data_IF_980510766874
#
_entry.id   IF_980510766874
#
_cell.length_a   1.000
_cell.length_b   1.000
_cell.length_c   1.000
_cell.angle_alpha   90.00
_cell.angle_beta   90.00
_cell.angle_gamma   90.00
#
_symmetry.space_group_name_H-M   'P 1'
#
loop_
_entity.id
_entity.type
_entity.pdbx_description
1 polymer ?
#
# COMPACT_ATOMS: atom_id res chain seq x y z
N UNK A 1 -2.12 27.39 7.13
CA UNK A 1 -1.80 28.86 6.86
C UNK A 1 -0.89 29.52 6.33
N UNK A 2 -1.23 30.36 5.10
CA UNK A 2 -0.45 30.75 4.12
C UNK A 2 0.98 31.83 4.09
N UNK A 3 1.94 32.22 3.71
CA UNK A 3 3.24 32.23 4.22
C UNK A 3 4.20 32.97 2.82
N UNK A 4 4.87 33.36 2.83
CA UNK A 4 5.71 33.62 1.33
C UNK A 4 6.72 32.37 1.29
N UNK A 5 7.15 31.82 2.51
CA UNK A 5 7.62 30.21 2.35
C UNK A 5 7.41 29.39 3.66
N UNK A 6 7.59 28.35 2.70
CA UNK A 6 7.31 27.11 3.55
C UNK A 6 7.27 27.25 4.52
N UNK A 7 9.21 27.51 5.32
CA UNK A 7 9.47 27.20 6.40
C UNK A 7 8.27 28.59 7.44
N UNK A 8 8.20 29.77 6.59
CA UNK A 8 6.79 30.49 7.48
C UNK A 8 5.79 30.08 7.50
N UNK A 9 5.39 29.28 6.91
CA UNK A 9 4.11 28.56 6.59
C UNK A 9 4.00 27.48 7.64
N UNK A 10 4.92 27.09 7.75
CA UNK A 10 5.13 25.68 8.47
C UNK A 10 5.50 26.61 10.28
N UNK A 11 6.18 27.23 10.25
CA UNK A 11 6.04 28.38 11.88
C UNK A 11 4.81 28.99 12.79
N UNK A 12 4.08 29.49 11.15
CA UNK A 12 2.21 30.28 11.50
C UNK A 12 1.75 29.28 12.12
N UNK A 13 1.63 27.73 11.43
CA UNK A 13 0.88 26.60 12.15
C UNK A 13 1.51 26.05 13.14
N UNK A 14 2.42 26.50 13.80
CA UNK A 14 3.12 25.88 15.25
C UNK A 14 3.09 24.39 14.58
N UNK A 15 3.64 24.44 13.74
CA UNK A 15 4.13 23.19 13.56
C UNK A 15 5.35 22.37 14.05
N UNK A 16 5.00 21.46 15.07
CA UNK A 16 6.42 21.05 15.73
C UNK A 16 6.35 19.10 15.17
N UNK A 17 7.61 19.06 14.79
CA UNK A 17 8.19 17.70 14.36
C UNK A 17 7.81 16.90 15.44
N UNK A 18 7.14 15.50 14.59
CA UNK A 18 6.58 14.64 15.19
C UNK A 18 8.02 14.10 15.48
N UNK A 19 7.46 12.73 16.74
CA UNK A 19 8.84 12.17 17.33
C UNK A 19 8.21 10.82 16.85
N UNK A 20 9.46 9.57 16.42
CA UNK A 20 9.07 8.35 16.44
C UNK A 20 8.89 7.61 18.07
N UNK A 21 7.50 7.19 18.26
CA UNK A 21 7.45 6.16 19.52
C UNK A 21 7.97 5.25 19.78
N UNK A 22 7.84 4.40 21.07
CA UNK A 22 8.84 3.48 21.24
C UNK A 22 7.42 2.14 21.69
N UNK A 23 6.31 3.01 21.70
CA UNK A 23 4.99 1.82 22.03
C UNK A 23 4.92 0.92 20.66
N UNK A 24 5.44 -0.24 20.85
CA UNK A 24 4.13 -1.12 19.74
C UNK A 24 3.15 -1.84 19.80
N UNK A 25 2.17 -1.22 18.79
CA UNK A 25 1.12 -1.56 18.93
C UNK A 25 0.44 -3.34 17.92
N UNK A 26 0.03 -3.88 18.62
CA UNK A 26 -0.21 -4.87 17.31
C UNK A 26 -1.57 -4.94 16.64
N UNK A 27 -1.88 -5.85 15.58
CA UNK A 27 -2.90 -5.64 14.55
C UNK A 27 -3.78 -5.72 15.28
N UNK A 28 -4.93 -4.65 14.68
CA UNK A 28 -6.02 -4.24 15.81
C UNK A 28 -7.30 -5.23 14.96
N UNK A 29 -6.91 -6.26 14.61
CA UNK A 29 -8.26 -7.46 14.28
C UNK A 29 -7.84 -8.35 14.61
N UNK A 30 -8.58 -9.31 15.49
CA UNK A 30 -8.39 -10.87 15.45
C UNK A 30 -8.74 -11.69 14.56
N UNK A 31 -7.79 -13.07 14.77
CA UNK A 31 -8.29 -13.85 13.54
C UNK A 31 -9.89 -14.28 13.95
N UNK A 32 -10.94 -14.48 12.66
CA UNK A 32 -12.18 -15.07 13.04
C UNK A 32 -12.34 -16.33 13.78
N UNK A 33 -13.21 -16.48 14.23
CA UNK A 33 -13.09 -18.23 14.69
C UNK A 33 -13.89 -19.12 13.72
N UNK A 34 -13.14 -19.98 13.94
CA UNK A 34 -13.19 -21.16 13.13
C UNK A 34 -11.90 -21.98 13.42
N UNK A 35 -11.82 -22.82 12.61
CA UNK A 35 -10.96 -24.03 12.41
C UNK A 35 -10.39 -23.82 10.48
N UNK A 36 -8.72 -23.54 10.82
CA UNK A 36 -8.13 -22.54 9.62
C UNK A 36 -7.55 -23.32 9.48
N UNK A 37 -7.12 -23.52 8.33
CA UNK A 37 -5.79 -24.41 6.97
C UNK A 37 -4.29 -23.05 7.12
N UNK A 38 -5.12 -21.89 6.96
CA UNK A 38 -3.97 -20.98 7.08
C UNK A 38 -4.86 -19.65 7.83
N UNK A 39 -3.97 -18.93 8.40
CA UNK A 39 -4.51 -17.67 9.29
C UNK A 39 -3.36 -16.32 8.72
N UNK A 40 -3.83 -15.32 8.48
CA UNK A 40 -3.03 -13.56 8.41
C UNK A 40 -3.65 -12.80 8.91
N UNK A 41 -3.00 -12.18 9.73
CA UNK A 41 -3.48 -10.74 10.24
C UNK A 41 -2.28 -9.58 9.56
N UNK A 42 -2.81 -8.49 9.69
CA UNK A 42 -1.87 -7.25 9.35
C UNK A 42 -2.52 -6.47 9.80
N UNK A 43 -1.26 -5.42 9.75
CA UNK A 43 -1.44 -3.62 10.63
C UNK A 43 -1.75 -2.83 9.45
N UNK A 44 -2.33 -1.97 10.00
CA UNK A 44 -2.11 -0.32 9.88
C UNK A 44 -0.86 -0.35 8.66
N UNK A 45 -0.88 0.46 7.27
CA UNK A 45 0.34 0.74 6.33
C UNK A 45 -0.45 2.39 5.66
N UNK A 46 1.31 2.57 6.02
CA UNK A 46 1.31 4.07 5.01
C UNK A 46 1.62 3.79 3.87
N UNK A 47 0.70 4.25 2.51
CA UNK A 47 1.69 4.23 1.26
C UNK A 47 2.78 4.71 1.22
N UNK A 48 3.62 5.65 2.08
CA UNK A 48 4.74 5.74 2.43
C UNK A 48 5.51 6.92 1.04
N UNK A 49 5.06 7.29 0.30
CA UNK A 49 5.54 8.00 -1.06
C UNK A 49 6.23 9.05 -0.93
N UNK A 50 7.46 9.24 -1.33
CA UNK A 50 8.41 10.19 -1.27
C UNK A 50 8.01 11.36 -1.20
N UNK A 51 7.48 11.65 -2.28
CA UNK A 51 6.66 13.15 -2.35
C UNK A 51 5.56 13.73 -1.87
N UNK A 52 5.13 14.41 -0.67
CA UNK A 52 4.08 14.63 -0.06
C UNK A 52 3.53 15.42 -1.09
N UNK A 53 1.99 15.45 -1.10
CA UNK A 53 0.68 15.47 -1.78
C UNK A 53 1.09 17.46 -1.94
N UNK A 54 1.20 17.85 -3.05
CA UNK A 54 1.02 19.22 -2.89
C UNK A 54 0.50 19.68 -4.16
N UNK A 55 0.02 20.89 -4.49
CA UNK A 55 -1.03 21.24 -5.29
C UNK A 55 -0.69 23.09 -5.54
N UNK A 56 -1.18 23.66 -6.81
CA UNK A 56 -0.81 24.85 -6.92
C UNK A 56 -1.74 25.24 -7.74
N UNK A 57 -2.35 25.96 -7.86
CA UNK A 57 -3.71 27.09 -8.14
C UNK A 57 -3.59 28.99 -7.96
N UNK A 58 -3.60 29.06 -9.84
CA UNK A 58 -4.01 30.67 -9.34
C UNK A 58 -5.50 31.53 -8.93
N UNK A 59 -5.78 32.38 -8.64
CA UNK A 59 -6.90 33.01 -8.75
C UNK A 59 -7.79 32.43 -9.64
N UNK A 60 -8.84 32.14 -9.34
CA UNK A 60 -10.09 31.57 -10.51
C UNK A 60 -9.82 30.50 -11.35
N UNK A 61 -8.77 29.79 -11.17
CA UNK A 61 -8.01 28.59 -11.82
C UNK A 61 -8.10 27.44 -11.95
N UNK A 62 -8.01 26.33 -12.02
CA UNK A 62 -8.11 24.82 -11.68
C UNK A 62 -6.63 24.51 -11.36
N UNK A 63 -6.72 23.51 -10.09
CA UNK A 63 -5.74 22.73 -9.80
C UNK A 63 -5.18 22.14 -9.71
N UNK A 64 -3.31 22.24 -10.08
CA UNK A 64 -2.70 20.95 -10.95
C UNK A 64 -3.22 20.15 -9.80
N UNK A 65 -2.95 18.67 -10.37
CA UNK A 65 -3.51 17.42 -9.36
C UNK A 65 -1.92 16.84 -8.74
N UNK A 66 -2.77 16.03 -7.47
CA UNK A 66 -1.60 15.39 -6.63
C UNK A 66 -1.26 14.43 -7.11
N UNK A 67 -1.81 13.55 -8.12
CA UNK A 67 -1.47 12.67 -8.59
C UNK A 67 -0.45 12.85 -10.01
N UNK A 68 0.15 14.05 -10.08
CA UNK A 68 1.18 13.89 -11.00
C UNK A 68 2.69 14.56 -10.40
N UNK A 69 2.25 14.17 -8.82
CA UNK A 69 3.64 14.11 -7.82
C UNK A 69 4.26 12.92 -8.17
N UNK A 70 5.40 12.82 -7.83
CA UNK A 70 6.36 11.40 -7.33
C UNK A 70 6.24 10.72 -6.55
N UNK A 71 5.01 9.51 -6.98
CA UNK A 71 4.72 8.33 -6.20
C UNK A 71 3.03 8.64 -5.69
N UNK A 72 2.23 7.98 -5.70
CA UNK A 72 0.84 8.19 -4.65
C UNK A 72 0.59 6.91 -4.55
N UNK A 73 0.58 5.24 -5.13
CA UNK A 73 0.57 4.60 -4.47
C UNK A 73 -1.38 4.20 -4.20
N UNK A 74 -1.87 4.82 -4.51
CA UNK A 74 -3.31 5.00 -4.19
C UNK A 74 -4.04 6.53 -3.35
N UNK A 75 -2.54 6.45 -2.20
CA UNK A 75 -3.05 7.85 -1.13
C UNK A 75 -3.11 8.97 -1.50
N UNK A 76 -2.93 9.25 -2.84
CA UNK A 76 -3.21 10.83 -3.01
C UNK A 76 -4.45 11.13 -3.99
N UNK A 77 -5.42 9.81 -4.30
CA UNK A 77 -6.74 9.87 -4.71
C UNK A 77 -7.83 11.04 -4.54
N UNK A 78 -7.53 10.93 -2.69
CA UNK A 78 -8.78 11.96 -1.97
C UNK A 78 -7.74 12.83 -1.48
N UNK A 79 -6.67 13.53 -1.94
CA UNK A 79 -6.38 14.14 -1.80
C UNK A 79 -6.78 16.07 -1.28
N UNK A 80 -7.07 16.40 0.00
CA UNK A 80 -7.38 18.25 -0.07
C UNK A 80 -6.84 18.92 -0.25
N UNK A 81 -5.36 18.81 -0.96
CA UNK A 81 -4.41 19.86 -1.07
C UNK A 81 -4.84 20.67 -2.38
N UNK A 82 -5.39 20.24 -3.35
CA UNK A 82 -6.23 20.63 -4.25
C UNK A 82 -7.15 21.93 -4.23
N UNK A 83 -8.23 21.17 -3.56
CA UNK A 83 -9.07 21.77 -2.81
C UNK A 83 -8.60 23.21 -2.28
N UNK A 84 -7.70 22.91 -1.28
CA UNK A 84 -7.24 24.09 -0.40
C UNK A 84 -6.45 25.06 -1.61
N UNK A 85 -5.60 24.73 -2.28
CA UNK A 85 -4.67 25.13 -3.06
C UNK A 85 -5.69 26.34 -4.11
N UNK A 86 -6.37 25.85 -4.73
CA UNK A 86 -8.14 26.84 -4.76
C UNK A 86 -8.44 27.95 -3.61
N UNK A 87 -8.94 27.61 -3.02
CA UNK A 87 -9.57 28.26 -1.77
C UNK A 87 -8.89 29.15 -1.45
N UNK A 88 -6.93 29.08 -1.57
CA UNK A 88 -6.64 29.84 -0.74
C UNK A 88 -5.66 30.57 -1.50
N UNK A 89 -5.99 30.45 -2.89
CA UNK A 89 -5.61 31.23 -4.11
C UNK A 89 -6.82 32.74 -4.45
N UNK A 90 -7.62 32.10 -4.26
CA UNK A 90 -9.16 32.68 -4.34
C UNK A 90 -8.90 34.04 -2.91
N UNK A 91 -8.91 33.47 -1.95
CA UNK A 91 -8.70 34.21 -0.84
C UNK A 91 -7.96 35.39 -1.05
N UNK A 92 -6.49 35.07 -0.94
CA UNK A 92 -5.31 35.98 -1.06
C UNK A 92 -5.55 36.53 -2.69
N UNK A 93 -5.94 36.34 -3.36
CA UNK A 93 -6.11 36.90 -4.96
C UNK A 93 -4.31 36.79 -5.45
N UNK A 94 -3.73 36.04 -5.10
CA UNK A 94 -2.42 35.20 -5.89
C UNK A 94 -2.17 34.13 -5.70
N UNK A 95 -1.38 33.27 -6.56
CA UNK A 95 -0.86 32.05 -6.35
C UNK A 95 -0.78 31.60 -5.58
N UNK A 96 -0.83 30.58 -5.69
CA UNK A 96 -1.16 29.54 -3.99
C UNK A 96 -0.42 28.16 -4.53
N UNK A 97 0.64 27.47 -3.76
CA UNK A 97 0.73 26.52 -3.53
C UNK A 97 0.81 25.57 -2.25
N UNK A 98 -0.10 25.03 -1.70
CA UNK A 98 -0.49 24.13 -0.47
C UNK A 98 0.37 23.07 -0.92
N UNK A 99 0.92 22.00 0.09
CA UNK A 99 1.56 21.00 0.05
C UNK A 99 1.23 20.70 1.35
N UNK A 100 0.89 19.33 1.77
CA UNK A 100 1.53 18.53 3.17
C UNK A 100 2.39 18.57 3.71
N UNK A 101 2.95 18.60 4.99
CA UNK A 101 4.16 17.79 5.74
C UNK A 101 3.75 16.90 5.87
N UNK A 102 4.57 15.64 5.87
CA UNK A 102 4.89 14.21 6.61
C UNK A 102 4.12 13.73 7.06
N UNK A 103 3.83 14.37 8.30
CA UNK A 103 2.85 14.45 9.65
C UNK A 103 1.23 14.57 8.65
N UNK A 104 1.44 15.87 7.85
CA UNK A 104 -0.01 16.30 7.37
C UNK A 104 -0.45 14.42 6.57
N UNK A 105 0.46 14.00 5.50
CA UNK A 105 0.10 13.14 4.36
C UNK A 105 -0.52 11.83 5.80
N UNK A 106 0.81 11.62 6.67
CA UNK A 106 0.22 10.38 7.56
C UNK A 106 -0.83 10.42 8.26
N UNK A 107 -1.44 11.46 8.79
CA UNK A 107 -2.51 11.85 9.51
C UNK A 107 -3.71 12.08 8.35
N UNK A 108 -3.97 12.62 7.27
CA UNK A 108 -4.51 12.69 6.76
C UNK A 108 -5.17 11.76 5.57
N UNK A 109 -4.20 11.60 5.25
CA UNK A 109 -3.94 10.97 3.86
C UNK A 109 -4.74 8.82 4.40
N UNK A 110 -5.23 8.28 3.67
CA UNK A 110 -5.58 6.87 3.57
C UNK A 110 -4.36 6.30 4.31
N UNK A 111 -4.92 4.49 4.98
CA UNK A 111 -4.06 3.36 4.89
C UNK A 111 -4.65 2.40 4.04
N UNK A 112 -3.62 1.01 4.00
CA UNK A 112 -4.10 0.24 3.68
C UNK A 112 -4.86 -0.45 5.05
N UNK A 113 -6.10 -1.17 4.60
CA UNK A 113 -6.75 -1.43 5.50
C UNK A 113 -6.21 -2.82 6.16
N UNK A 114 -6.24 -2.77 7.53
CA UNK A 114 -5.82 -4.00 8.35
C UNK A 114 -6.93 -5.11 7.75
N UNK A 115 -6.51 -6.40 7.79
CA UNK A 115 -7.45 -7.70 7.96
C UNK A 115 -6.55 -8.77 8.56
N UNK A 116 -7.57 -9.08 9.29
CA UNK A 116 -7.83 -10.53 9.59
C UNK A 116 -8.65 -12.19 9.31
N UNK A 117 -7.42 -12.58 8.81
CA UNK A 117 -8.45 -13.96 8.27
C UNK A 117 -8.24 -15.19 8.63
N UNK A 118 -8.62 -16.26 8.38
CA UNK A 118 -9.01 -18.03 8.36
C UNK A 118 -9.56 -18.29 6.81
N UNK A 119 -8.70 -18.75 6.70
CA UNK A 119 -9.20 -20.06 5.03
C UNK A 119 -8.64 -21.66 5.23
N UNK A 120 -10.04 -22.33 4.89
CA UNK A 120 -9.79 -23.62 4.77
C UNK A 120 -9.21 -24.43 4.10
N UNK A 121 -8.93 -25.52 3.52
CA UNK A 121 -8.20 -25.94 2.28
C UNK A 121 -9.11 -26.26 1.69
N UNK A 122 -10.19 -25.52 1.62
CA UNK A 122 -11.10 -25.89 -0.12
C UNK A 122 -10.71 -24.61 -0.05
N UNK A 123 -10.00 -23.49 0.37
CA UNK A 123 -10.32 -22.05 -0.16
C UNK A 123 -11.23 -21.16 -0.12
N UNK A 124 -12.36 -21.83 0.89
CA UNK A 124 -13.09 -21.00 1.29
C UNK A 124 -12.96 -20.65 2.86
N UNK A 125 -13.41 -19.06 3.24
CA UNK A 125 -12.93 -18.75 4.98
C UNK A 125 -13.87 -17.44 4.66
N UNK A 126 -13.28 -16.71 5.89
CA UNK A 126 -13.75 -15.10 6.61
C UNK A 126 -12.38 -14.42 6.30
N UNK A 127 -12.58 -13.44 5.77
CA UNK A 127 -11.60 -12.28 5.60
C UNK A 127 -12.11 -11.19 6.79
N UNK A 128 -12.22 -10.72 7.66
CA UNK A 128 -12.08 -9.50 8.29
C UNK A 128 -11.22 -8.15 7.75
N UNK A 129 -12.16 -7.08 7.80
CA UNK A 129 -11.34 -6.39 7.25
C UNK A 129 -11.70 -4.43 8.12
N UNK A 130 -11.02 -4.07 8.57
CA UNK A 130 -11.67 -2.89 8.52
C UNK A 130 -12.07 -2.17 7.68
N UNK A 131 -13.62 -1.77 8.32
CA UNK A 131 -14.52 -0.76 7.68
C UNK A 131 -13.83 -0.01 5.78
N UNK A 132 -13.90 -0.30 4.79
CA UNK A 132 -13.33 0.74 3.79
C UNK A 132 -14.30 0.04 2.55
N UNK A 133 -14.60 1.30 1.81
CA UNK A 133 -15.71 1.11 0.80
C UNK A 133 -14.65 0.39 -0.32
N UNK A 134 -15.68 -0.85 -1.43
CA UNK A 134 -14.69 -1.42 -2.20
C UNK A 134 -14.70 -2.40 -1.87
N UNK A 135 -14.45 -3.01 -0.18
CA UNK A 135 -12.65 -4.07 -0.17
C UNK A 135 -13.79 -5.72 -0.69
N UNK A 136 -14.66 -5.66 0.12
CA UNK A 136 -15.74 -6.52 0.12
C UNK A 136 -15.85 -6.79 -1.53
N UNK A 137 -15.59 -6.35 -2.36
CA UNK A 137 -15.95 -6.46 -3.95
C UNK A 137 -14.36 -7.02 -4.39
N UNK A 138 -13.37 -5.77 -4.21
CA UNK A 138 -11.99 -5.95 -3.95
C UNK A 138 -11.69 -7.88 -4.11
N UNK A 139 -11.70 -7.90 -2.63
CA UNK A 139 -11.70 -9.35 -2.29
C UNK A 139 -12.46 -10.90 -3.14
N UNK A 140 -13.40 -10.20 -3.38
CA UNK A 140 -14.40 -11.05 -4.26
C UNK A 140 -13.84 -11.38 -5.95
N UNK A 141 -13.37 -10.27 -6.32
CA UNK A 141 -12.69 -10.55 -7.44
C UNK A 141 -11.59 -11.81 -7.79
N UNK A 142 -11.09 -11.80 -6.89
CA UNK A 142 -9.70 -12.94 -7.13
C UNK A 142 -10.38 -14.39 -6.01
N UNK A 143 -11.04 -13.62 -4.78
CA UNK A 143 -11.08 -15.07 -3.93
C UNK A 143 -12.77 -14.94 -3.49
N UNK A 144 -13.91 -15.63 -4.56
CA UNK A 144 -15.02 -15.03 -3.91
C UNK A 144 -15.25 -16.42 -2.90
N UNK A 145 -14.59 -17.50 -2.63
CA UNK A 145 -15.17 -18.23 -2.14
C UNK A 145 -14.50 -17.40 -0.55
N UNK A 146 -14.32 -16.25 0.19
CA UNK A 146 -14.03 -15.12 1.42
C UNK A 146 -15.16 -14.92 1.36
N UNK A 147 -15.83 -15.03 2.82
CA UNK A 147 -16.68 -13.98 3.35
C UNK A 147 -16.09 -13.33 3.71
N UNK A 148 -16.71 -11.94 3.81
CA UNK A 148 -15.70 -10.51 4.10
C UNK A 148 -16.83 -9.62 5.37
N UNK A 149 -15.96 -9.63 6.11
CA UNK A 149 -16.60 -9.15 7.22
C UNK A 149 -15.91 -7.55 7.45
N UNK A 150 -16.94 -6.46 7.41
CA UNK A 150 -16.43 -4.93 7.60
C UNK A 150 -16.60 -4.55 9.15
N UNK A 151 -15.56 -4.18 9.73
CA UNK A 151 -15.72 -4.23 11.18
C UNK A 151 -14.75 -2.48 11.64
N UNK A 152 -15.78 -1.47 11.96
CA UNK A 152 -15.47 -0.53 12.60
C UNK A 152 -14.38 -0.49 13.81
N UNK A 153 -13.35 0.31 13.62
CA UNK A 153 -12.04 0.05 14.93
C UNK A 153 -11.55 1.45 14.56
N UNK A 154 -11.20 1.85 15.71
CA UNK A 154 -10.32 3.42 15.96
C UNK A 154 -9.41 3.37 15.38
N UNK A 155 -8.98 4.85 14.29
CA UNK A 155 -8.03 4.24 13.24
C UNK A 155 -7.82 5.52 12.08
N UNK A 156 -6.77 5.48 11.20
CA UNK A 156 -7.02 6.54 10.33
C UNK A 156 -7.66 5.75 9.19
N UNK A 157 -8.05 6.84 8.51
CA UNK A 157 -8.87 6.28 7.27
C UNK A 157 -8.26 5.53 6.43
N UNK A 158 -9.03 4.26 5.83
CA UNK A 158 -8.60 3.06 4.68
C UNK A 158 -9.04 3.82 3.62
N UNK A 159 -8.31 3.53 2.43
CA UNK A 159 -8.98 3.03 1.18
C UNK A 159 -8.50 2.13 0.46
N UNK A 160 -9.27 1.40 -0.75
CA UNK A 160 -8.88 0.59 -1.93
C UNK A 160 -8.03 0.94 -2.85
N UNK A 161 -8.50 2.28 -3.20
CA UNK A 161 -7.32 3.05 -3.91
C UNK A 161 -5.85 2.99 -4.04
N UNK A 162 -5.78 2.51 -2.57
CA UNK A 162 -4.20 1.86 -2.47
C UNK A 162 -4.02 0.62 -2.87
N UNK A 163 -2.63 0.38 -3.93
CA UNK A 163 -2.21 -0.43 -4.25
C UNK A 163 -2.64 -1.71 -4.03
N UNK A 164 -3.30 -2.45 -4.13
CA UNK A 164 -3.68 -4.06 -4.35
C UNK A 164 -4.39 -4.38 -2.74
N UNK A 165 -4.93 -3.20 -1.96
CA UNK A 165 -5.74 -3.22 -1.04
C UNK A 165 -6.99 -4.17 -0.85
N UNK A 166 -7.15 -5.28 0.05
CA UNK A 166 -7.50 -6.26 0.13
C UNK A 166 -7.41 -7.35 -0.53
N UNK A 167 -7.63 -7.15 -2.13
CA UNK A 167 -7.36 -8.37 -3.13
C UNK A 167 -6.26 -9.09 -3.03
N UNK A 168 -5.60 -8.48 -2.75
CA UNK A 168 -3.87 -8.80 -2.59
C UNK A 168 -3.66 -10.10 -1.54
N UNK A 169 -3.77 -9.57 -0.13
CA UNK A 169 -3.80 -10.55 0.98
C UNK A 169 -5.16 -11.53 1.02
N UNK A 170 -6.02 -11.51 -0.16
CA UNK A 170 -6.57 -13.05 -0.24
C UNK A 170 -5.93 -13.46 -0.58
N UNK A 171 -5.19 -12.69 -2.26
CA UNK A 171 -4.63 -13.80 -3.17
C UNK A 171 -3.23 -14.45 -2.92
N UNK A 172 -2.68 -13.50 -2.00
CA UNK A 172 -1.83 -14.48 -1.21
C UNK A 172 -2.01 -15.38 0.16
N UNK A 173 -2.69 -15.51 1.22
CA UNK A 173 -3.62 -16.58 1.41
C UNK A 173 -3.87 -17.74 0.29
N UNK A 174 -4.41 -17.41 -0.30
CA UNK A 174 -4.91 -18.64 -1.48
C UNK A 174 -3.41 -19.25 -2.17
N UNK A 175 -2.57 -18.47 -1.71
CA UNK A 175 -1.29 -18.76 -2.76
C UNK A 175 -0.59 -19.90 -1.39
N UNK A 176 -0.70 -19.10 -0.01
CA UNK A 176 0.01 -20.04 0.37
C UNK A 176 -0.77 -21.05 1.39
N UNK A 177 -2.00 -21.41 0.70
CA UNK A 177 -3.08 -22.45 1.20
C UNK A 177 -2.40 -23.78 -0.11
N UNK A 178 -1.88 -22.78 -1.25
CA UNK A 178 -1.42 -23.75 -2.38
C UNK A 178 -0.31 -24.75 -1.97
N UNK A 179 0.66 -23.77 -1.17
CA UNK A 179 2.21 -23.88 -0.71
C UNK A 179 2.72 -23.23 -1.96
N UNK A 180 2.44 -22.83 -2.99
CA UNK A 180 2.97 -22.14 -3.92
C UNK A 180 2.60 -21.01 -4.54
N UNK A 181 3.26 -19.87 -5.45
CA UNK A 181 2.82 -18.86 -5.76
C UNK A 181 1.62 -19.04 -6.87
N UNK A 182 2.59 -19.81 -7.83
CA UNK A 182 1.50 -19.67 -9.53
C UNK A 182 1.57 -18.45 -10.00
N UNK A 183 0.72 -18.26 -11.23
CA UNK A 183 0.79 -16.98 -11.80
C UNK A 183 -0.46 -16.48 -10.97
N UNK A 184 -0.47 -15.55 -10.11
CA UNK A 184 -1.81 -14.55 -9.67
C UNK A 184 -2.03 -13.67 -10.74
N UNK A 185 -3.12 -13.67 -11.15
CA UNK A 185 -3.41 -12.38 -12.34
C UNK A 185 -4.43 -11.08 -11.22
N UNK A 186 -4.17 -10.06 -11.48
CA UNK A 186 -4.56 -8.62 -10.43
C UNK A 186 -5.69 -8.75 -11.36
N UNK A 187 -7.23 -7.90 -11.07
CA UNK A 187 -8.28 -7.37 -11.47
C UNK A 187 -7.82 -6.18 -12.90
N UNK A 188 -6.87 -5.98 -13.20
CA UNK A 188 -6.60 -5.44 -14.13
C UNK A 188 -5.91 -5.84 -15.15
N UNK A 189 -5.83 -7.01 -15.14
CA UNK A 189 -5.35 -8.18 -16.34
C UNK A 189 -4.09 -8.81 -16.54
N UNK A 190 -3.44 -8.09 -15.74
CA UNK A 190 -1.75 -8.35 -15.66
C UNK A 190 -1.50 -10.04 -14.98
N UNK A 191 -0.59 -10.67 -15.28
CA UNK A 191 -0.32 -11.52 -14.71
C UNK A 191 1.03 -11.70 -13.91
N UNK A 192 1.55 -12.55 -12.74
CA UNK A 192 2.95 -12.55 -12.16
C UNK A 192 3.61 -13.55 -12.05
N UNK A 193 4.62 -14.12 -11.67
CA UNK A 193 4.54 -15.20 -10.48
C UNK A 193 6.34 -14.70 -10.15
N UNK A 194 6.34 -14.96 -8.44
CA UNK A 194 8.04 -14.73 -8.16
C UNK A 194 8.19 -16.21 -6.99
N UNK A 195 9.46 -15.96 -6.72
CA UNK A 195 10.16 -16.92 -5.85
C UNK A 195 11.21 -15.93 -5.44
N UNK A 196 11.10 -16.62 -3.93
CA UNK A 196 12.67 -16.44 -3.56
C UNK A 196 13.97 -17.05 -3.43
N UNK A 197 15.34 -16.74 -4.01
CA UNK A 197 16.35 -17.43 -4.03
C UNK A 197 16.97 -17.76 -2.83
N UNK A 198 17.72 -18.86 -2.84
CA UNK A 198 18.64 -18.57 -1.15
C UNK A 198 19.69 -17.59 -0.49
N UNK A 199 19.88 -16.92 -1.72
CA UNK A 199 20.22 -15.62 -1.28
C UNK A 199 19.60 -14.40 -1.05
N UNK A 200 18.23 -14.49 -1.09
CA UNK A 200 17.75 -13.80 -0.57
C UNK A 200 16.61 -13.02 -2.47
N UNK A 201 17.15 -13.01 -3.55
CA UNK A 201 17.26 -12.89 -4.25
C UNK A 201 15.37 -13.27 -5.06
N UNK A 202 14.91 -11.89 -5.50
CA UNK A 202 13.77 -12.11 -5.99
C UNK A 202 13.79 -12.49 -7.80
N UNK A 203 13.25 -13.39 -8.30
CA UNK A 203 12.77 -13.59 -9.37
C UNK A 203 11.38 -13.54 -9.75
N UNK A 204 10.94 -12.58 -10.90
CA UNK A 204 9.74 -12.17 -10.98
C UNK A 204 9.56 -12.58 -12.27
N UNK A 205 8.39 -13.60 -12.64
CA UNK A 205 7.94 -13.54 -13.76
C UNK A 205 6.95 -12.64 -14.73
N UNK A 206 6.53 -12.07 -15.54
CA UNK A 206 5.10 -11.11 -15.69
C UNK A 206 4.63 -10.86 -17.25
N UNK A 207 3.25 -11.09 -17.07
CA UNK A 207 2.65 -11.36 -17.99
C UNK A 207 2.07 -9.63 -18.18
N UNK A 208 2.17 -8.95 -18.89
CA UNK A 208 1.49 -7.66 -19.26
C UNK A 208 0.99 -6.78 -21.18
N UNK A 209 1.20 -7.98 -21.35
CA UNK A 209 0.63 -7.62 -22.97
C UNK A 209 2.09 -6.94 -23.77
N UNK A 210 1.80 -6.61 -24.48
CA UNK A 210 2.93 -5.89 -25.35
C UNK A 210 3.54 -4.55 -25.17
N UNK A 211 4.72 -4.30 -23.89
CA UNK A 211 5.01 -3.25 -23.76
C UNK A 211 5.11 -1.86 -24.32
N UNK A 212 4.66 -0.71 -24.15
CA UNK A 212 4.77 0.10 -24.75
C UNK A 212 6.71 0.39 -24.68
N UNK A 213 7.26 0.16 -23.57
CA UNK A 213 8.52 0.22 -23.18
C UNK A 213 8.63 -0.69 -21.88
N UNK A 214 9.70 -1.54 -22.51
CA UNK A 214 9.93 -2.76 -21.52
C UNK A 214 10.91 -1.70 -20.48
N UNK A 215 11.43 -1.25 -20.49
CA UNK A 215 12.67 -0.62 -19.49
C UNK A 215 11.65 -0.10 -18.52
N UNK A 216 10.56 1.06 -19.15
CA UNK A 216 9.47 1.47 -18.10
C UNK A 216 9.10 0.49 -17.57
N UNK A 217 8.48 -0.47 -18.25
CA UNK A 217 7.54 -2.06 -17.25
C UNK A 217 8.37 -2.30 -16.30
N UNK A 218 9.72 -2.67 -16.59
CA UNK A 218 10.82 -3.72 -15.83
C UNK A 218 11.14 -2.49 -14.32
N UNK A 219 10.69 -1.35 -14.82
CA UNK A 219 10.85 -0.37 -13.85
C UNK A 219 9.54 -0.23 -12.78
N UNK A 220 8.99 -0.16 -12.96
CA UNK A 220 7.47 -0.82 -12.35
C UNK A 220 7.69 -1.82 -11.63
N UNK A 221 7.93 -3.06 -12.34
CA UNK A 221 8.16 -4.05 -11.48
C UNK A 221 8.87 -3.81 -10.44
N UNK A 222 10.32 -3.71 -10.75
CA UNK A 222 10.92 -3.52 -9.85
C UNK A 222 10.56 -3.11 -8.85
N UNK A 223 10.25 -1.85 -8.87
CA UNK A 223 9.12 -0.78 -7.34
C UNK A 223 8.03 -1.99 -6.73
N UNK A 224 7.38 -2.55 -7.74
CA UNK A 224 5.93 -2.85 -6.62
C UNK A 224 7.10 -4.26 -6.17
N UNK A 225 7.48 -5.00 -6.81
CA UNK A 225 8.63 -6.05 -6.16
C UNK A 225 9.26 -5.59 -4.81
N UNK A 226 10.24 -4.46 -4.56
CA UNK A 226 10.44 -3.93 -2.96
C UNK A 226 9.65 -3.37 -2.45
N UNK A 227 8.36 -2.91 -2.78
CA UNK A 227 7.12 -2.65 -1.94
C UNK A 227 6.40 -3.82 -1.53
N UNK A 228 6.36 -4.82 -2.25
CA UNK A 228 5.73 -5.97 -2.16
C UNK A 228 6.75 -6.96 -0.30
N UNK A 229 8.04 -6.80 -0.79
CA UNK A 229 8.68 -7.07 0.22
C UNK A 229 8.77 -6.33 1.76
N UNK A 230 9.06 -5.37 1.39
CA UNK A 230 9.16 -4.34 2.62
C UNK A 230 8.04 -4.10 3.37
N UNK A 231 6.52 -4.54 2.82
CA UNK A 231 5.24 -4.57 2.95
C UNK A 231 5.26 -5.57 4.17
N UNK A 232 5.79 -7.11 3.54
CA UNK A 232 5.19 -8.17 4.11
C UNK A 232 6.26 -8.23 5.06
N UNK A 233 7.60 -7.80 5.07
CA UNK A 233 9.25 -8.15 5.73
C UNK A 233 8.85 -7.00 7.07
N UNK A 234 8.78 -5.80 6.78
CA UNK A 234 8.90 -4.63 8.27
C UNK A 234 8.01 -3.82 8.19
N UNK A 235 6.89 -3.08 6.66
CA UNK A 235 6.30 -2.43 7.06
C UNK A 235 4.80 -2.23 7.96
N UNK A 236 4.84 -0.92 9.25
CA UNK A 236 3.46 -1.22 10.42
C UNK A 236 3.57 0.63 10.70
N UNK A 237 2.34 0.36 11.05
CA UNK A 237 2.16 1.95 12.05
C UNK A 237 1.85 1.44 12.92
N UNK A 238 2.19 1.98 14.59
CA UNK A 238 1.95 2.02 15.52
C UNK A 238 0.99 3.30 15.93
N UNK A 239 -0.76 2.45 16.10
CA UNK A 239 -1.76 3.03 15.85
C UNK A 239 -2.38 2.37 17.22
N UNK A 240 -2.85 3.49 18.20
CA UNK A 240 -3.39 2.88 19.72
C UNK A 240 -4.85 2.75 19.49
N UNK A 241 -5.34 2.30 20.51
CA UNK A 241 -6.75 2.30 20.82
C UNK A 241 -7.85 3.01 20.52
N UNK A 242 -7.34 4.21 20.75
CA UNK A 242 -8.22 5.66 20.46
C UNK A 242 -8.11 5.94 18.53
N UNK A 243 -7.40 5.27 17.77
CA UNK A 243 -7.07 5.39 16.62
C UNK A 243 -5.61 6.26 16.42
N UNK A 244 -5.29 6.77 17.33
CA UNK A 244 -4.36 8.05 16.92
C UNK A 244 -2.86 7.18 16.44
N UNK A 245 -2.40 7.74 15.10
CA UNK A 245 -0.97 7.31 14.67
C UNK A 245 0.33 7.85 15.65
N UNK A 246 1.10 6.97 16.05
CA UNK A 246 2.44 7.20 16.52
C UNK A 246 3.22 7.33 15.71
N UNK A 247 3.46 6.75 14.36
CA UNK A 247 4.10 6.83 13.35
C UNK A 247 4.40 7.98 12.83
N UNK A 248 5.17 8.89 12.37
CA UNK A 248 5.07 10.16 11.83
C UNK A 248 6.23 10.66 10.92
N UNK A 249 7.10 9.48 10.71
CA UNK A 249 8.92 9.90 10.30
C UNK A 249 8.73 8.72 8.99
N UNK A 250 9.57 9.22 8.40
CA UNK A 250 9.71 7.23 7.25
C UNK A 250 9.99 6.65 7.55
N UNK A 251 11.18 6.71 8.43
CA UNK A 251 12.33 6.00 9.33
C UNK A 251 11.44 4.58 10.13
N UNK A 252 10.00 5.50 10.72
CA UNK A 252 9.65 4.68 12.29
C UNK A 252 8.12 3.50 11.16
N UNK A 253 7.66 3.84 9.56
CA UNK A 253 7.35 3.38 8.93
C UNK A 253 7.65 1.75 8.79
N UNK A 254 8.65 1.85 8.70
CA UNK A 254 9.33 0.39 8.27
C UNK A 254 10.11 -0.38 6.97
N UNK A 255 10.14 1.32 6.16
CA UNK A 255 9.95 1.06 4.53
C UNK A 255 11.32 0.39 4.78
N UNK A 256 11.78 -0.82 3.91
CA UNK A 256 12.68 -0.96 3.49
C UNK A 256 14.16 -0.14 3.03
N UNK A 257 15.20 0.12 2.95
CA UNK A 257 16.33 0.83 2.40
C UNK A 257 16.68 0.20 1.00
N UNK A 258 16.25 1.03 -0.03
CA UNK A 258 17.07 0.50 -1.41
C UNK A 258 18.68 -0.36 -1.29
N UNK A 259 19.35 0.22 -0.28
CA UNK A 259 20.46 -0.66 0.02
C UNK A 259 20.17 -1.81 0.49
N UNK A 260 19.27 -2.28 1.81
CA UNK A 260 18.61 -3.54 1.72
C UNK A 260 17.97 -4.08 1.57
N UNK A 261 17.36 -3.74 0.13
CA UNK A 261 16.84 -4.46 -0.94
C UNK A 261 17.57 -5.51 -1.88
N UNK A 262 17.66 -7.01 -1.83
CA UNK A 262 17.79 -7.93 -2.71
C UNK A 262 17.84 -7.57 -3.96
N UNK A 263 18.77 -8.33 -4.19
CA UNK A 263 18.44 -8.45 -6.13
C UNK A 263 16.98 -8.82 -6.56
N UNK A 264 16.41 -8.16 -7.66
CA UNK A 264 15.38 -8.51 -7.84
C UNK A 264 15.70 -8.67 -9.70
N UNK A 265 15.24 -9.99 -10.22
CA UNK A 265 15.12 -10.35 -11.36
C UNK A 265 14.12 -10.26 -12.11
N UNK A 266 13.70 -9.65 -13.43
CA UNK A 266 12.04 -9.33 -13.59
C UNK A 266 12.13 -10.02 -15.35
N UNK A 267 11.46 -10.92 -15.44
CA UNK A 267 11.58 -11.45 -16.85
C UNK A 267 10.00 -10.94 -17.14
N UNK A 268 10.06 -10.58 -18.60
CA UNK A 268 8.79 -9.85 -19.25
C UNK A 268 8.56 -11.20 -20.54
N UNK A 269 7.70 -11.54 -20.02
CA UNK A 269 6.51 -12.88 -20.66
C UNK A 269 5.78 -11.75 -22.54
N UNK A 270 6.99 -12.53 -23.53
CA UNK A 270 6.83 -11.53 -24.88
C UNK A 270 5.22 -11.78 -25.10
N UNK A 271 4.18 -11.06 -25.56
CA UNK A 271 3.24 -11.07 -25.74
C UNK A 271 2.72 -10.26 -26.88
N UNK A 272 1.43 -10.43 -27.99
CA UNK A 272 1.10 -9.14 -28.83
C UNK A 272 -0.24 -8.83 -28.75
N UNK A 273 -0.91 -8.90 -27.19
CA UNK A 273 -1.71 -8.52 -26.63
C UNK A 273 -1.59 -7.06 -26.34
N UNK A 274 -2.95 -6.29 -26.25
CA UNK A 274 -2.71 -4.84 -25.63
C UNK A 274 -1.76 -5.01 -24.09
N UNK A 275 -1.14 -4.24 -24.29
CA UNK A 275 -0.75 -3.92 -22.95
C UNK A 275 -1.06 -3.70 -21.42
N UNK A 276 -1.26 -4.32 -20.50
CA UNK A 276 -1.78 -4.13 -19.06
C UNK A 276 -1.01 -3.76 -18.13
N UNK A 277 -1.06 -3.37 -17.20
CA UNK A 277 -0.63 -3.46 -15.77
C UNK A 277 -0.63 -4.44 -14.86
N UNK A 278 1.16 -4.93 -15.41
CA UNK A 278 1.78 -6.20 -14.80
C UNK A 278 1.86 -5.53 -13.46
N UNK A 279 2.26 -4.72 -13.31
CA UNK A 279 3.34 -3.99 -11.66
C UNK A 279 2.35 -4.20 -10.27
N UNK A 280 0.84 -4.37 -10.44
CA UNK A 280 -0.05 -4.75 -9.46
C UNK A 280 0.04 -6.55 -9.33
N UNK A 281 0.30 -7.58 -10.19
CA UNK A 281 0.44 -8.61 -9.91
C UNK A 281 1.51 -8.81 -9.47
N UNK A 282 2.89 -8.38 -9.76
CA UNK A 282 3.86 -8.37 -9.18
C UNK A 282 3.95 -8.26 -8.08
N UNK A 283 3.35 -7.17 -7.61
CA UNK A 283 3.26 -6.63 -5.82
C UNK A 283 2.59 -7.97 -5.28
N UNK A 284 1.40 -8.47 -5.78
CA UNK A 284 0.94 -9.70 -5.44
C UNK A 284 1.48 -11.06 -5.23
N UNK A 285 2.65 -11.26 -6.04
CA UNK A 285 3.43 -12.56 -6.47
C UNK A 285 4.40 -12.27 -5.82
N UNK A 286 5.38 -11.41 -5.39
CA UNK A 286 6.30 -10.91 -4.83
C UNK A 286 5.93 -11.07 -2.83
N UNK A 287 4.59 -10.70 -2.64
CA UNK A 287 4.01 -10.41 -1.16
C UNK A 287 4.20 -12.64 -0.80
N UNK A 288 3.53 -12.94 -1.91
CA UNK A 288 2.97 -14.26 -2.20
C UNK A 288 4.03 -14.84 -1.40
N UNK A 289 5.31 -14.80 -2.59
CA UNK A 289 6.49 -15.71 -2.59
C UNK A 289 7.62 -15.31 -1.21
N UNK A 290 7.29 -13.89 -0.54
CA UNK A 290 7.90 -14.27 0.45
C UNK A 290 7.37 -14.29 1.66
N UNK A 291 6.13 -14.49 1.73
CA UNK A 291 5.12 -15.02 2.75
C UNK A 291 5.37 -16.68 3.16
N UNK A 292 5.44 -16.95 1.90
CA UNK A 292 5.81 -18.66 1.53
C UNK A 292 7.06 -18.79 2.11
N UNK A 293 8.16 -18.30 1.70
CA UNK A 293 9.57 -18.21 2.01
C UNK A 293 9.59 -18.50 4.15
N UNK A 294 8.68 -17.43 4.48
CA UNK A 294 9.21 -17.38 5.59
C UNK A 294 8.12 -18.61 6.37
N UNK A 295 7.75 -19.65 5.44
CA UNK A 295 6.96 -20.48 6.64
C UNK A 295 5.42 -19.99 6.92
N UNK A 296 4.87 -18.74 6.07
CA UNK A 296 3.66 -18.21 6.09
C UNK A 296 3.20 -17.94 7.58
N UNK A 297 3.60 -17.22 8.43
CA UNK A 297 3.74 -16.90 9.85
C UNK A 297 2.30 -16.52 9.58
N UNK A 298 1.34 -15.70 10.59
CA UNK A 298 -0.24 -15.33 10.79
C UNK A 298 0.54 -14.04 10.97
N UNK A 299 0.92 -13.27 11.34
CA UNK A 299 1.14 -12.01 11.62
C UNK A 299 2.04 -11.14 10.49
N UNK A 300 1.93 -10.21 10.38
CA UNK A 300 2.75 -9.44 9.43
C UNK A 300 2.70 -8.40 10.45
N UNK A 301 4.34 -7.45 9.98
CA UNK A 301 4.91 -7.72 9.32
C UNK A 301 6.27 -9.14 9.83
N UNK A 302 6.50 -9.96 9.08
CA UNK A 302 7.09 -10.80 9.15
C UNK A 302 8.67 -11.47 9.37
N UNK A 303 9.24 -10.21 10.02
CA UNK A 303 10.48 -9.83 10.26
C UNK A 303 11.50 -9.46 8.57
N UNK A 304 12.54 -9.49 9.06
CA UNK A 304 13.72 -9.34 8.14
C UNK A 304 14.57 -10.89 8.46
N UNK A 305 14.98 -11.26 7.64
CA UNK A 305 15.81 -12.65 7.49
C UNK A 305 16.97 -11.79 7.42
#
# INVERSE_FOLDING_TARGET
>A
MVAESRAAALERAGKIQGRRTTAGFGPPLAVPEGEWALTLVTSWVEPAYLETDASWCEPGGEPAGPLANGGAFGGKAESEVAAAARRLADEWGRPVRALYSREDAVRRGPKRPPIAAGVRSDGSGVLRAVRTPGVAEAVASVAPGLVVEEVDVPGPRTSTAIRGAGWVEAAVLLAGLRGEVGWIEAPGGGAATASVGPDGRLSVGVRAGDPLDETVLRSYCTGAAHMALSWVTSESLAVDEAGEVHDLTMRSFGVLRAVDTPRIDVTIEPSEHEPVNGSDAVFAAVAAAVWLDRGCPEVWPAGVS
#
